data_IF_335208105518
#
_entry.id   IF_335208105518
#
_cell.length_a   1.000
_cell.length_b   1.000
_cell.length_c   1.000
_cell.angle_alpha   90.00
_cell.angle_beta   90.00
_cell.angle_gamma   90.00
#
_symmetry.space_group_name_H-M   'P 1'
#
loop_
_entity.id
_entity.type
_entity.pdbx_description
1 polymer ?
#
# COMPACT_ATOMS: atom_id res chain seq x y z
N UNK A 1 21.14 0.95 -9.32
CA UNK A 1 22.04 2.29 -9.27
C UNK A 1 20.92 3.67 -9.14
N UNK A 2 20.51 3.72 -10.59
CA UNK A 2 19.81 4.70 -10.34
C UNK A 2 18.50 5.18 -9.38
N UNK A 3 17.74 4.05 -9.26
CA UNK A 3 17.04 4.28 -8.33
C UNK A 3 16.94 4.13 -7.14
N UNK A 4 18.32 3.94 -6.23
CA UNK A 4 18.77 4.61 -4.95
C UNK A 4 18.84 5.82 -4.66
N UNK A 5 19.34 5.82 -5.91
CA UNK A 5 19.90 7.87 -5.93
C UNK A 5 18.55 8.41 -6.16
N UNK A 6 17.47 8.15 -6.82
CA UNK A 6 15.99 8.29 -6.65
C UNK A 6 15.45 8.60 -5.68
N UNK A 7 15.26 7.26 -4.63
CA UNK A 7 15.17 7.48 -3.09
C UNK A 7 15.59 8.00 -2.66
N UNK A 8 16.53 8.04 -2.74
CA UNK A 8 17.82 8.89 -1.11
C UNK A 8 17.19 10.68 -1.80
N UNK A 9 17.01 11.36 -2.80
CA UNK A 9 16.57 12.39 -3.18
C UNK A 9 15.30 12.53 -2.68
N UNK A 10 14.37 11.47 -3.11
CA UNK A 10 13.22 11.51 -2.89
C UNK A 10 12.73 12.09 -1.03
N UNK A 11 13.61 10.80 -0.10
CA UNK A 11 13.18 10.45 1.12
C UNK A 11 14.12 12.37 1.92
N UNK A 12 14.71 12.54 1.28
CA UNK A 12 15.66 13.65 1.72
C UNK A 12 14.25 15.12 1.22
N UNK A 13 13.76 15.50 0.45
CA UNK A 13 12.58 16.65 0.05
C UNK A 13 11.51 16.17 1.01
N UNK A 14 11.05 14.69 1.31
CA UNK A 14 10.01 14.42 2.39
C UNK A 14 10.14 14.87 3.75
N UNK A 15 11.58 14.44 3.91
CA UNK A 15 12.06 15.30 5.73
C UNK A 15 12.35 16.46 5.34
N UNK A 16 12.50 17.09 4.53
CA UNK A 16 12.40 18.82 4.85
C UNK A 16 11.16 19.37 4.55
N UNK A 17 10.08 18.55 4.71
CA UNK A 17 8.69 18.91 4.36
C UNK A 17 8.12 18.87 5.68
N UNK A 18 6.84 19.41 5.82
CA UNK A 18 5.75 19.01 6.97
C UNK A 18 5.04 17.48 6.92
N UNK A 19 5.45 16.30 7.71
CA UNK A 19 4.71 15.07 7.50
C UNK A 19 3.42 14.96 8.03
N UNK A 20 2.57 14.13 7.32
CA UNK A 20 1.34 13.90 7.52
C UNK A 20 0.81 13.57 9.00
N UNK A 21 0.30 13.54 10.21
CA UNK A 21 0.31 12.84 11.15
C UNK A 21 -0.35 11.16 10.77
N UNK A 22 -1.10 11.45 9.87
CA UNK A 22 -2.24 10.56 9.24
C UNK A 22 -2.22 10.21 8.30
N UNK A 23 -2.58 8.83 7.56
CA UNK A 23 -2.79 8.74 6.43
C UNK A 23 -3.70 8.11 6.03
N UNK A 24 -4.32 8.12 5.27
CA UNK A 24 -5.58 6.73 4.76
C UNK A 24 -5.37 6.51 3.62
N UNK A 25 -5.78 4.76 3.57
CA UNK A 25 -5.26 3.83 2.63
C UNK A 25 -6.56 2.86 2.06
N UNK A 26 -6.94 3.01 0.95
CA UNK A 26 -8.03 2.55 -0.11
C UNK A 26 -6.97 1.04 -0.78
N UNK A 27 -7.33 -0.48 0.14
CA UNK A 27 -6.37 -1.42 -0.22
C UNK A 27 -7.19 -1.97 -2.15
N UNK A 28 -7.19 -1.34 -2.92
CA UNK A 28 -7.75 -1.60 -4.50
C UNK A 28 -6.99 -2.25 -4.93
N UNK A 29 -7.44 -3.12 -5.97
CA UNK A 29 -6.88 -3.33 -7.30
C UNK A 29 -5.93 -4.97 -6.91
N UNK A 30 -5.91 -5.72 -5.98
CA UNK A 30 -5.40 -6.87 -5.79
C UNK A 30 -5.98 -8.23 -6.82
N UNK A 31 -7.59 -7.86 -7.21
CA UNK A 31 -7.83 -9.40 -7.92
C UNK A 31 -7.43 -8.76 -9.57
N UNK A 32 -7.33 -7.31 -9.87
CA UNK A 32 -6.71 -6.77 -11.01
C UNK A 32 -5.18 -7.19 -11.30
N UNK A 33 -4.18 -6.48 -10.22
CA UNK A 33 -3.19 -6.96 -10.03
C UNK A 33 -3.02 -8.69 -10.11
N UNK A 34 -3.72 -9.37 -9.47
CA UNK A 34 -3.66 -11.14 -9.98
C UNK A 34 -3.44 -11.20 -11.39
N UNK A 35 -4.40 -10.92 -12.11
CA UNK A 35 -4.70 -11.42 -13.40
C UNK A 35 -3.13 -10.84 -14.04
N UNK A 36 -3.32 -9.69 -14.09
CA UNK A 36 -2.02 -8.60 -14.51
C UNK A 36 -0.50 -9.78 -14.77
N UNK A 37 -0.56 -10.35 -13.39
CA UNK A 37 0.70 -10.87 -13.28
C UNK A 37 0.78 -12.51 -13.51
N UNK A 38 -0.23 -12.66 -14.12
CA UNK A 38 -0.81 -14.12 -14.46
C UNK A 38 -1.16 -15.27 -13.05
N UNK A 39 -1.14 -14.76 -11.49
CA UNK A 39 -1.57 -15.34 -10.91
C UNK A 39 -2.93 -16.55 -11.16
N UNK A 40 -2.85 -17.47 -11.42
CA UNK A 40 -3.75 -18.65 -10.70
C UNK A 40 -4.99 -18.36 -10.07
N UNK A 41 -4.69 -17.96 -8.70
CA UNK A 41 -5.67 -17.76 -7.64
C UNK A 41 -5.94 -16.18 -7.46
N UNK A 42 -6.96 -15.66 -7.23
CA UNK A 42 -7.29 -14.63 -6.71
C UNK A 42 -6.64 -14.03 -5.29
N UNK A 43 -6.87 -15.18 -4.72
CA UNK A 43 -6.18 -15.36 -2.73
C UNK A 43 -4.95 -14.63 -3.10
N UNK A 44 -4.03 -15.43 -4.04
CA UNK A 44 -2.82 -14.57 -3.93
C UNK A 44 -2.13 -13.58 -4.49
N UNK A 45 -3.26 -12.75 -4.98
CA UNK A 45 -3.41 -11.24 -5.06
C UNK A 45 -3.67 -10.84 -3.93
N UNK A 46 -4.64 -11.18 -3.34
CA UNK A 46 -4.74 -10.65 -1.83
C UNK A 46 -3.88 -10.80 -1.15
N UNK A 47 -2.71 -11.61 -1.17
CA UNK A 47 -1.60 -12.28 0.24
C UNK A 47 -0.57 -11.16 -0.70
N UNK A 48 -0.43 -10.90 -1.59
CA UNK A 48 0.36 -9.75 -2.51
C UNK A 48 -0.14 -8.42 -2.02
N UNK A 49 -1.11 -8.01 -1.27
CA UNK A 49 -1.49 -6.68 -1.42
C UNK A 49 -1.47 -6.48 0.15
N UNK A 50 -1.40 -8.04 0.61
CA UNK A 50 -0.76 -7.72 2.47
C UNK A 50 0.11 -7.28 2.53
N UNK A 51 1.53 -7.81 1.65
CA UNK A 51 2.82 -7.98 1.82
C UNK A 51 2.77 -6.35 1.20
N UNK A 52 2.64 -5.59 0.43
CA UNK A 52 2.74 -4.41 0.26
C UNK A 52 2.10 -3.37 1.11
N UNK A 53 1.04 -4.08 1.58
CA UNK A 53 -0.08 -3.44 2.91
C UNK A 53 1.67 -3.33 4.37
N UNK A 54 2.06 -4.60 4.30
CA UNK A 54 3.13 -4.26 5.84
C UNK A 54 4.32 -3.06 5.18
N UNK A 55 4.93 -3.65 3.79
CA UNK A 55 5.87 -2.43 3.57
C UNK A 55 5.38 -0.84 3.73
N UNK A 56 4.41 -0.79 3.42
CA UNK A 56 3.54 0.82 3.46
C UNK A 56 3.86 1.09 5.11
N UNK A 57 3.25 -0.12 6.08
CA UNK A 57 3.05 0.32 7.42
C UNK A 57 4.47 0.45 7.74
N UNK A 58 5.54 0.00 7.23
CA UNK A 58 6.84 -0.02 8.00
C UNK A 58 7.54 1.30 7.41
N UNK A 59 7.44 1.64 5.99
CA UNK A 59 7.78 3.27 5.95
C UNK A 59 6.98 4.61 6.59
N UNK A 60 5.74 4.22 6.88
CA UNK A 60 4.71 5.20 7.62
C UNK A 60 5.43 5.25 9.22
N UNK A 61 6.28 3.76 9.57
CA UNK A 61 6.71 4.21 10.69
C UNK A 61 8.21 4.76 11.01
N UNK A 62 9.35 4.79 9.85
CA UNK A 62 10.12 4.73 9.63
C UNK A 62 10.01 6.30 9.22
N UNK A 63 8.82 6.89 9.00
CA UNK A 63 8.55 8.54 8.74
C UNK A 63 7.73 9.33 9.90
N UNK A 64 7.81 8.24 11.16
CA UNK A 64 6.85 8.75 12.16
C UNK A 64 5.47 8.97 12.35
N UNK A 65 5.18 8.57 10.94
CA UNK A 65 3.54 9.01 10.84
C UNK A 65 2.51 8.22 11.74
N UNK A 66 1.86 8.54 12.53
CA UNK A 66 2.12 8.01 13.80
C UNK A 66 0.29 7.35 13.64
N UNK A 67 -0.73 7.49 12.64
CA UNK A 67 -1.76 6.85 12.37
C UNK A 67 -1.79 6.61 10.98
N UNK A 68 -2.32 5.40 10.56
CA UNK A 68 -2.75 4.98 9.33
C UNK A 68 -3.86 4.32 9.47
N UNK A 69 -5.34 4.75 8.64
CA UNK A 69 -6.46 4.13 8.97
C UNK A 69 -6.44 3.92 7.28
N UNK A 70 -6.84 2.09 7.53
CA UNK A 70 -6.83 1.42 6.40
C UNK A 70 -8.66 1.29 6.02
N UNK A 71 -8.89 0.85 4.58
CA UNK A 71 -10.27 0.39 3.96
C UNK A 71 -10.31 -0.51 3.26
N UNK A 72 -10.37 -1.66 3.77
CA UNK A 72 -10.04 -3.04 3.68
C UNK A 72 -11.58 -3.50 2.42
N UNK A 73 -12.49 -3.51 3.54
CA UNK A 73 -13.57 -3.85 2.90
C UNK A 73 -14.93 -3.06 2.63
N UNK A 74 -15.12 -2.67 1.85
CA UNK A 74 -16.61 -1.93 1.80
C UNK A 74 -18.33 -2.32 1.86
N UNK A 75 -18.95 -2.74 2.82
CA UNK A 75 -20.78 -2.74 2.61
C UNK A 75 -20.70 -3.37 1.35
N UNK A 76 -21.06 -2.49 0.19
CA UNK A 76 -20.87 -3.38 -1.55
C UNK A 76 -20.25 -4.13 -2.00
N UNK A 77 -18.82 -4.62 -1.66
CA UNK A 77 -18.20 -5.76 -1.80
C UNK A 77 -18.46 -6.91 -1.16
N UNK A 78 -19.04 -6.71 0.40
CA UNK A 78 -19.90 -8.11 1.39
C UNK A 78 -21.14 -8.63 -0.06
N UNK A 79 -21.31 -7.91 -0.53
CA UNK A 79 -23.41 -8.05 -1.77
C UNK A 79 -22.72 -8.75 -2.75
N UNK A 80 -21.38 -8.97 -3.05
CA UNK A 80 -21.06 -9.41 -4.44
C UNK A 80 -21.16 -11.05 -4.18
N UNK A 81 -21.65 -11.62 -5.18
CA UNK A 81 -21.74 -13.37 -5.35
C UNK A 81 -20.65 -13.68 -5.45
N UNK A 82 -20.10 -14.73 -4.45
CA UNK A 82 -18.92 -15.36 -4.90
C UNK A 82 -18.66 -15.96 -6.10
#
# INVERSE_FOLDING_TARGET
>A
MIYQIYQRNLLAEIRRGTLPQHVGLILDGNRRYARAVGLSDILDGHRMGANKLEEVLTWCGELDIRMVSIWILSTENLMRPP
#
